data_IF_672917616264
#
_entry.id   IF_672917616264
#
_cell.length_a   1.000
_cell.length_b   1.000
_cell.length_c   1.000
_cell.angle_alpha   90.00
_cell.angle_beta   90.00
_cell.angle_gamma   90.00
#
_symmetry.space_group_name_H-M   'P 1'
#
loop_
_entity.id
_entity.type
_entity.pdbx_description
1 polymer ?
#
# COMPACT_ATOMS: atom_id res chain seq x y z
N UNK A 1 27.08 12.38 43.04
CA UNK A 1 27.11 10.92 42.22
C UNK A 1 27.21 12.09 40.28
N UNK A 2 27.81 11.12 39.65
CA UNK A 2 28.37 11.78 38.24
C UNK A 2 26.80 11.31 36.94
N UNK A 3 26.93 12.31 36.23
CA UNK A 3 26.39 12.57 34.99
C UNK A 3 24.72 12.64 34.98
N UNK A 4 23.92 13.02 34.39
CA UNK A 4 23.74 14.31 33.33
C UNK A 4 24.91 13.60 31.50
N UNK A 5 23.87 12.29 31.40
CA UNK A 5 24.07 12.04 29.99
C UNK A 5 22.08 12.08 29.56
N UNK A 6 21.48 12.83 29.69
CA UNK A 6 21.27 12.76 27.92
C UNK A 6 20.72 11.80 27.47
N UNK A 7 19.68 10.62 27.57
CA UNK A 7 19.11 10.19 27.28
C UNK A 7 17.85 11.02 26.26
N UNK A 8 18.46 11.32 24.92
CA UNK A 8 17.81 12.14 23.90
C UNK A 8 17.09 11.22 22.90
N UNK A 9 16.08 11.27 22.99
CA UNK A 9 14.95 10.66 21.76
C UNK A 9 15.16 9.51 20.86
N UNK A 10 14.76 8.68 21.64
CA UNK A 10 14.44 7.32 21.37
C UNK A 10 12.68 7.10 21.36
N UNK A 11 11.94 8.52 20.73
CA UNK A 11 10.89 8.11 20.81
C UNK A 11 10.78 7.70 19.35
N UNK A 12 10.62 6.01 19.21
CA UNK A 12 10.59 5.75 18.01
C UNK A 12 8.84 5.88 17.43
N UNK A 13 8.84 6.91 16.53
CA UNK A 13 7.68 6.94 15.86
C UNK A 13 7.09 5.45 15.69
N UNK A 14 6.07 5.14 16.59
CA UNK A 14 5.69 4.42 16.69
C UNK A 14 4.35 5.14 16.52
N UNK A 15 4.09 4.85 15.04
CA UNK A 15 3.12 4.96 13.83
C UNK A 15 1.53 5.25 14.55
N UNK A 16 1.38 6.20 15.26
CA UNK A 16 0.11 6.40 16.05
C UNK A 16 -0.89 6.66 15.22
N UNK A 17 -0.79 6.62 13.66
CA UNK A 17 -1.62 6.77 12.81
C UNK A 17 -1.51 5.56 11.97
N UNK A 18 -0.79 4.27 12.43
CA UNK A 18 -1.23 3.11 12.09
C UNK A 18 -1.97 2.47 12.59
N UNK A 19 -3.34 1.65 11.88
CA UNK A 19 -4.45 0.82 12.32
C UNK A 19 -3.54 -0.30 13.24
N UNK A 20 -2.76 -0.31 13.88
CA UNK A 20 -2.39 -0.99 14.94
C UNK A 20 -3.02 -1.80 15.78
N UNK A 21 -4.29 -2.31 15.82
CA UNK A 21 -5.44 -3.28 16.50
C UNK A 21 -4.87 -4.44 16.16
N UNK A 22 -4.03 -5.02 17.28
CA UNK A 22 -3.08 -6.31 17.29
C UNK A 22 -3.91 -7.81 16.60
N UNK A 23 -5.50 -7.45 17.09
CA UNK A 23 -6.41 -8.41 16.68
C UNK A 23 -6.70 -8.77 15.31
N UNK A 24 -6.21 -7.82 14.70
CA UNK A 24 -6.76 -7.37 13.35
C UNK A 24 -6.48 -8.54 12.45
N UNK A 25 -7.21 -9.30 11.81
CA UNK A 25 -6.77 -10.37 10.85
C UNK A 25 -5.77 -9.30 9.42
N UNK A 26 -4.77 -9.99 9.02
CA UNK A 26 -3.61 -9.42 7.94
C UNK A 26 -4.42 -8.68 6.87
N UNK A 27 -5.40 -9.58 6.76
CA UNK A 27 -6.79 -8.71 5.14
C UNK A 27 -7.26 -7.32 5.70
N UNK A 28 -7.91 -7.26 7.09
CA UNK A 28 -7.87 -6.20 7.85
C UNK A 28 -7.10 -4.68 7.80
N UNK A 29 -5.87 -5.26 8.05
CA UNK A 29 -5.20 -4.20 7.79
C UNK A 29 -4.13 -4.20 6.30
N UNK A 30 -4.22 -4.64 5.62
CA UNK A 30 -4.23 -4.17 3.97
C UNK A 30 -5.65 -3.60 3.60
N UNK A 31 -6.98 -4.11 3.93
CA UNK A 31 -8.34 -3.43 3.57
C UNK A 31 -7.89 -1.87 4.14
N UNK A 32 -7.64 -1.63 5.48
CA UNK A 32 -6.63 -0.49 5.98
C UNK A 32 -6.28 0.48 5.76
N UNK A 33 -4.94 -0.56 5.35
CA UNK A 33 -4.06 0.52 4.29
C UNK A 33 -4.44 0.60 3.02
N UNK A 34 -5.06 -0.03 2.51
CA UNK A 34 -5.52 0.32 0.64
C UNK A 34 -6.55 1.59 0.96
N UNK A 35 -7.91 1.35 2.00
CA UNK A 35 -8.36 2.38 2.23
C UNK A 35 -7.84 3.79 2.37
N UNK A 36 -7.06 3.93 3.77
CA UNK A 36 -6.38 5.08 3.62
C UNK A 36 -5.81 5.79 2.40
N UNK A 37 -5.03 4.91 1.62
CA UNK A 37 -4.97 5.05 0.18
C UNK A 37 -5.35 5.51 0.08
N UNK A 38 -7.08 5.11 -0.43
CA UNK A 38 -7.97 5.49 -1.51
C UNK A 38 -8.28 6.85 -0.99
N UNK A 39 -8.17 6.88 0.17
CA UNK A 39 -8.44 8.60 1.07
C UNK A 39 -7.98 9.45 0.60
N UNK A 40 -6.55 9.39 0.42
CA UNK A 40 -5.80 10.15 -0.07
C UNK A 40 -5.59 10.80 -1.68
N UNK A 41 -6.23 9.98 -2.27
CA UNK A 41 -6.63 10.04 -4.18
C UNK A 41 -7.39 11.79 -4.39
N UNK A 42 -6.94 11.92 -5.63
CA UNK A 42 -7.67 13.17 -5.72
C UNK A 42 -8.80 12.61 -6.74
N UNK A 43 -8.84 11.70 -7.10
CA UNK A 43 -9.57 10.73 -7.76
C UNK A 43 -9.45 9.57 -8.50
N UNK A 44 -10.63 8.54 -8.67
CA UNK A 44 -10.25 7.12 -8.99
C UNK A 44 -11.23 6.25 -9.30
N UNK A 45 -12.42 7.26 -10.08
CA UNK A 45 -13.05 6.74 -11.13
C UNK A 45 -14.29 5.46 -10.44
N UNK A 46 -14.93 4.80 -11.03
CA UNK A 46 -15.50 3.64 -10.44
C UNK A 46 -15.34 2.65 -10.10
N UNK A 47 -13.76 2.13 -10.30
CA UNK A 47 -13.59 1.02 -10.07
C UNK A 47 -13.08 0.96 -8.20
N UNK A 48 -12.97 1.78 -7.77
CA UNK A 48 -12.47 1.56 -6.28
C UNK A 48 -13.64 1.94 -5.43
N UNK A 49 -14.76 2.03 -6.24
CA UNK A 49 -16.54 1.54 -5.20
C UNK A 49 -16.56 0.73 -4.44
N UNK A 50 -16.16 -0.35 -5.02
CA UNK A 50 -16.39 -1.78 -4.16
C UNK A 50 -15.56 -1.74 -3.17
N UNK A 51 -14.41 -0.98 -2.77
CA UNK A 51 -13.45 -0.99 -1.65
C UNK A 51 -14.15 -0.17 -0.40
N UNK A 52 -14.91 -0.99 0.66
CA UNK A 52 -15.77 -0.74 1.88
C UNK A 52 -15.19 -1.19 2.63
N UNK A 53 -15.11 -0.47 4.00
CA UNK A 53 -14.79 -1.05 4.89
C UNK A 53 -15.91 -2.02 5.44
N UNK A 54 -15.25 -3.38 5.85
CA UNK A 54 -16.10 -4.09 6.42
C UNK A 54 -16.79 -5.49 5.63
N UNK A 55 -16.57 -4.57 4.15
CA UNK A 55 -16.64 -6.20 3.07
C UNK A 55 -15.65 -6.79 3.13
N UNK A 56 -15.98 -7.88 2.07
CA UNK A 56 -15.20 -8.81 1.49
C UNK A 56 -14.07 -8.03 1.09
N UNK A 57 -12.39 -8.09 1.56
CA UNK A 57 -11.47 -7.22 0.33
C UNK A 57 -11.17 -8.23 -0.84
N UNK A 58 -11.57 -9.71 -0.53
CA UNK A 58 -11.11 -9.92 -1.52
C UNK A 58 -12.57 -10.29 -2.75
N UNK A 59 -13.24 -9.60 -2.24
CA UNK A 59 -14.49 -9.18 -3.48
C UNK A 59 -14.29 -7.57 -3.87
N UNK A 60 -13.36 -7.11 -3.59
CA UNK A 60 -13.08 -5.94 -4.52
C UNK A 60 -12.60 -6.07 -5.43
N UNK A 61 -13.02 -4.77 -6.47
CA UNK A 61 -12.40 -5.09 -7.60
C UNK A 61 -10.65 -4.50 -7.68
N UNK A 62 -9.95 -5.60 -8.46
CA UNK A 62 -8.81 -5.45 -8.83
C UNK A 62 -7.94 -6.77 -7.57
N UNK A 63 -8.58 -6.97 -6.82
CA UNK A 63 -7.57 -7.88 -5.45
C UNK A 63 -8.29 -9.02 -5.86
N UNK A 64 -7.02 -9.63 -5.64
CA UNK A 64 -6.87 -11.24 -5.66
C UNK A 64 -6.05 -11.44 -4.32
N UNK A 65 -6.61 -12.32 -3.65
CA UNK A 65 -5.95 -12.99 -2.58
C UNK A 65 -5.74 -14.48 -2.74
N UNK A 66 -4.39 -14.33 -1.66
CA UNK A 66 -3.71 -16.30 -1.85
C UNK A 66 -4.94 -16.83 -0.96
N UNK A 67 -4.41 -18.31 -1.99
CA UNK A 67 -5.23 -19.49 -0.90
C UNK A 67 -4.39 -20.17 -0.15
N UNK A 68 -2.86 -19.66 -0.24
CA UNK A 68 -2.25 -20.20 0.46
C UNK A 68 -2.08 -19.77 1.79
N UNK A 69 -1.52 -20.82 2.57
CA UNK A 69 -1.54 -20.78 4.00
C UNK A 69 -0.20 -19.64 4.46
N UNK A 70 1.27 -19.92 3.38
CA UNK A 70 1.93 -19.85 3.76
C UNK A 70 2.64 -18.31 3.60
N UNK A 71 1.78 -17.91 2.64
CA UNK A 71 1.49 -16.24 2.17
C UNK A 71 0.29 -15.84 2.33
N UNK A 72 -0.52 -15.60 3.65
CA UNK A 72 -1.45 -15.48 3.61
C UNK A 72 -1.97 -13.55 3.07
N UNK A 73 -3.20 -13.46 2.63
CA UNK A 73 -3.26 -12.11 2.15
C UNK A 73 -3.61 -11.73 0.53
N UNK A 74 -3.25 -10.38 1.11
CA UNK A 74 -3.48 -10.06 -1.07
C UNK A 74 -2.36 -10.11 -1.50
N UNK A 75 -2.95 -11.01 -2.65
CA UNK A 75 -1.57 -11.16 -3.87
C UNK A 75 -1.23 -10.63 -5.10
N UNK A 76 -2.80 -10.04 -5.57
CA UNK A 76 -2.35 -8.82 -6.64
C UNK A 76 -3.37 -7.88 -6.52
N UNK A 77 -2.47 -7.07 -7.25
CA UNK A 77 -3.85 -5.54 -7.03
C UNK A 77 -3.46 -5.23 -8.38
N UNK A 78 -4.83 -5.27 -9.16
CA UNK A 78 -4.90 -4.99 -10.63
C UNK A 78 -5.98 -3.72 -10.98
N UNK A 79 -5.83 -2.65 -11.28
CA UNK A 79 -6.18 -1.31 -11.29
C UNK A 79 -5.99 -0.25 -12.82
N UNK A 80 -5.85 -1.41 -13.64
CA UNK A 80 -5.40 -0.41 -14.73
C UNK A 80 -6.36 0.29 -14.96
N UNK A 81 -6.39 1.25 -15.70
CA UNK A 81 -7.31 2.20 -16.29
C UNK A 81 -8.56 2.92 -15.74
N UNK A 82 -8.25 2.76 -14.20
CA UNK A 82 -9.21 2.90 -13.35
C UNK A 82 -9.17 4.52 -13.24
N UNK A 83 -8.86 5.82 -13.93
CA UNK A 83 -8.98 6.98 -13.59
C UNK A 83 -8.65 7.96 -12.77
N UNK A 84 -7.25 6.71 -11.92
CA UNK A 84 -6.88 6.90 -10.68
C UNK A 84 -5.57 8.41 -10.72
N UNK A 85 -6.05 9.37 -10.30
CA UNK A 85 -5.09 10.40 -9.94
C UNK A 85 -4.97 10.52 -8.16
N UNK A 86 -4.09 11.48 -8.13
CA UNK A 86 -3.04 11.27 -6.85
C UNK A 86 -1.74 11.09 -6.68
N UNK A 87 -0.97 10.05 -5.41
CA UNK A 87 0.30 9.66 -5.46
C UNK A 87 0.15 8.84 -4.69
N UNK A 88 1.38 7.84 -4.65
CA UNK A 88 1.74 6.53 -3.82
C UNK A 88 2.00 6.98 -2.62
N UNK A 89 2.31 8.28 -2.04
CA UNK A 89 2.92 8.26 -0.50
C UNK A 89 2.31 7.66 0.26
N UNK A 90 0.48 7.29 0.32
CA UNK A 90 -0.24 6.74 1.14
C UNK A 90 -0.09 5.18 0.83
N UNK A 91 0.43 4.78 -0.45
CA UNK A 91 0.20 3.30 -0.04
C UNK A 91 1.12 2.86 0.44
N UNK A 92 0.93 2.03 1.65
CA UNK A 92 1.73 1.16 2.75
C UNK A 92 2.55 0.21 1.98
N UNK A 93 3.43 0.32 1.13
CA UNK A 93 3.85 -1.36 0.88
C UNK A 93 4.14 -2.40 1.54
N UNK A 94 4.68 -1.96 2.86
CA UNK A 94 4.85 -2.64 3.94
C UNK A 94 3.61 -3.70 4.40
N UNK A 95 2.35 -3.18 3.96
CA UNK A 95 1.78 -4.09 4.34
C UNK A 95 1.19 -5.65 3.31
N UNK A 96 1.90 -5.23 2.41
CA UNK A 96 1.46 -6.11 1.30
C UNK A 96 3.02 -6.54 1.13
N UNK A 97 3.65 -7.88 2.01
CA UNK A 97 4.99 -8.44 1.74
C UNK A 97 5.03 -9.73 0.62
N UNK A 98 3.73 -10.47 0.49
CA UNK A 98 3.55 -11.20 -0.56
C UNK A 98 2.89 -10.95 -1.68
N UNK A 99 3.08 -9.69 -2.45
CA UNK A 99 1.96 -8.99 -3.27
C UNK A 99 3.05 -9.20 -4.32
N UNK A 100 2.59 -9.74 -5.29
CA UNK A 100 3.26 -10.55 -6.60
C UNK A 100 2.58 -10.13 -7.97
N UNK A 101 1.65 -9.25 -7.76
CA UNK A 101 1.15 -8.28 -9.16
C UNK A 101 1.34 -6.77 -8.48
N UNK A 102 1.45 -5.99 -9.12
CA UNK A 102 1.01 -4.31 -8.81
C UNK A 102 0.91 -3.57 -10.94
N UNK A 103 -0.43 -3.74 -10.96
CA UNK A 103 -1.22 -2.89 -12.02
C UNK A 103 -1.68 -1.68 -12.07
N UNK A 104 -0.93 -0.67 -12.28
CA UNK A 104 -1.71 0.55 -11.71
C UNK A 104 -1.42 1.56 -13.10
N UNK A 105 -1.38 0.91 -14.22
CA UNK A 105 -1.20 1.55 -15.62
C UNK A 105 -2.55 2.16 -16.29
N UNK A 106 -2.33 3.18 -16.93
CA UNK A 106 -2.67 4.31 -17.78
C UNK A 106 -3.67 4.92 -16.98
N UNK A 107 -3.08 5.20 -16.07
CA UNK A 107 -3.88 6.05 -14.48
C UNK A 107 -3.12 7.41 -14.97
N UNK A 108 -3.27 8.46 -13.72
CA UNK A 108 -2.88 10.18 -13.86
C UNK A 108 -2.24 9.88 -12.41
N UNK A 109 -1.83 8.72 -11.89
CA UNK A 109 -0.31 8.76 -10.71
C UNK A 109 0.44 10.01 -11.06
N UNK A 110 1.11 10.72 -10.33
CA UNK A 110 1.89 11.46 -10.20
C UNK A 110 3.18 11.33 -8.95
N UNK A 111 3.77 12.16 -8.89
CA UNK A 111 5.19 12.16 -8.21
C UNK A 111 6.03 11.49 -8.38
N UNK A 112 6.86 10.93 -7.25
CA UNK A 112 8.09 9.84 -7.05
C UNK A 112 7.33 8.21 -6.96
N UNK A 113 7.86 7.33 -7.09
CA UNK A 113 7.82 6.01 -6.88
C UNK A 113 8.15 5.67 -5.24
N UNK A 114 7.62 5.85 -4.63
CA UNK A 114 8.28 5.40 -2.80
C UNK A 114 9.37 4.19 -3.21
N UNK A 115 10.69 4.38 -2.32
CA UNK A 115 11.36 3.42 -2.26
C UNK A 115 11.25 2.20 -1.25
N UNK A 116 10.15 2.24 -0.60
CA UNK A 116 9.44 1.55 -0.07
C UNK A 116 8.67 0.17 -0.60
N UNK A 117 8.17 0.88 -2.04
CA UNK A 117 7.97 -0.42 -3.20
C UNK A 117 9.26 -1.41 -3.39
N UNK A 118 10.54 -1.64 -2.64
CA UNK A 118 11.54 -2.33 -1.93
C UNK A 118 11.28 -3.35 -1.46
N UNK A 119 10.18 -3.22 -1.01
CA UNK A 119 9.73 -4.27 0.82
C UNK A 119 8.81 -5.53 -0.16
N UNK A 120 7.93 -4.87 -1.05
CA UNK A 120 7.46 -5.52 -2.20
C UNK A 120 8.59 -7.26 -2.55
N UNK A 121 8.87 -8.54 -1.79
CA UNK A 121 10.29 -8.87 -1.91
C UNK A 121 9.41 -10.61 -2.70
N UNK A 122 8.13 -10.02 -3.16
CA UNK A 122 7.53 -11.25 -3.38
C UNK A 122 6.73 -11.23 -4.97
N UNK A 123 6.95 -9.81 -5.39
CA UNK A 123 6.84 -9.20 -6.34
C UNK A 123 7.44 -9.41 -7.96
N UNK A 124 6.86 -9.86 -8.95
CA UNK A 124 6.92 -10.64 -10.21
C UNK A 124 6.54 -9.72 -11.34
N UNK A 125 5.22 -8.99 -11.11
CA UNK A 125 4.91 -8.48 -11.99
C UNK A 125 4.63 -7.00 -11.75
N UNK A 126 5.03 -5.97 -12.27
CA UNK A 126 4.66 -4.68 -12.20
C UNK A 126 4.60 -3.43 -13.09
N UNK A 127 2.81 -3.13 -13.37
CA UNK A 127 2.98 -1.85 -14.81
C UNK A 127 2.35 -0.82 -14.28
N UNK A 128 3.33 0.17 -14.00
CA UNK A 128 3.33 1.67 -13.71
C UNK A 128 3.13 2.74 -15.08
N UNK A 129 3.22 1.21 -16.31
CA UNK A 129 2.90 2.49 -17.30
C UNK A 129 2.17 3.61 -17.51
N UNK A 130 2.37 4.38 -18.56
CA UNK A 130 0.68 5.27 -18.97
C UNK A 130 0.32 6.24 -17.49
N UNK A 131 1.74 6.54 -17.07
CA UNK A 131 1.47 7.69 -15.71
C UNK A 131 2.20 8.80 -15.86
N UNK A 132 1.85 9.68 -14.59
CA UNK A 132 2.51 10.88 -14.51
C UNK A 132 3.68 10.73 -13.28
N UNK A 133 4.24 9.67 -13.55
CA UNK A 133 5.56 9.32 -12.81
C UNK A 133 6.72 10.12 -12.62
N UNK A 134 7.48 10.92 -11.71
CA UNK A 134 8.52 11.60 -11.68
C UNK A 134 9.67 11.41 -10.82
N UNK A 135 10.78 11.73 -10.79
CA UNK A 135 11.70 11.24 -9.76
C UNK A 135 12.78 9.98 -10.50
N UNK A 136 13.21 9.57 -9.76
CA UNK A 136 14.11 8.27 -10.03
C UNK A 136 13.30 7.42 -9.72
N UNK A 137 13.61 5.81 -10.50
CA UNK A 137 13.68 4.87 -9.98
C UNK A 137 14.13 4.58 -8.22
N UNK A 138 13.60 4.01 -8.12
CA UNK A 138 14.27 3.47 -6.53
C UNK A 138 15.15 2.67 -6.73
N UNK A 139 16.28 2.49 -5.46
CA UNK A 139 17.51 1.75 -6.27
C UNK A 139 17.56 0.94 -4.63
N UNK A 140 17.59 -0.54 -4.92
CA UNK A 140 17.76 -1.48 -3.58
C UNK A 140 18.65 -0.84 -2.28
#
# INVERSE_FOLDING_TARGET
>A
MKLLALELLLLSSACLLCPANSTASVLDRQADALLQWKSGLDGHGSCLNSWTKGTNTCNWTGIVCSTSDDAPGILSISLNSCGISGNLDGFWFAEFPHLQGLDLGNNSISGPIPSSIGRLVDLFDLDLSSNRFSGSIPTP
#
